data_IF_182858894929
#
_entry.id   IF_182858894929
#
_cell.length_a   1.000
_cell.length_b   1.000
_cell.length_c   1.000
_cell.angle_alpha   90.00
_cell.angle_beta   90.00
_cell.angle_gamma   90.00
#
_symmetry.space_group_name_H-M   'P 1'
#
loop_
_entity.id
_entity.type
_entity.pdbx_description
1 polymer ?
#
# COMPACT_ATOMS: atom_id res chain seq x y z
N UNK A 1 12.29 7.83 -1.34
CA UNK A 1 11.55 7.34 -2.55
C UNK A 1 10.47 6.40 -2.82
N UNK A 2 9.09 6.68 -3.64
CA UNK A 2 8.15 5.46 -3.96
C UNK A 2 8.79 4.63 -5.33
N UNK A 3 8.44 3.54 -5.10
CA UNK A 3 8.85 2.66 -6.40
C UNK A 3 7.51 3.13 -7.50
N UNK A 4 8.20 2.82 -8.75
CA UNK A 4 7.20 3.62 -9.90
C UNK A 4 6.18 2.66 -10.35
N UNK A 5 4.55 2.65 -9.66
CA UNK A 5 3.98 1.65 -9.94
C UNK A 5 3.38 1.33 -11.12
N UNK A 6 3.76 2.12 -12.18
CA UNK A 6 3.12 2.15 -13.23
C UNK A 6 3.99 0.91 -14.43
N UNK A 7 4.95 0.20 -13.47
CA UNK A 7 5.52 -0.98 -13.98
C UNK A 7 4.92 -2.19 -13.92
N UNK A 8 4.02 -2.09 -13.17
CA UNK A 8 2.85 -3.21 -12.71
C UNK A 8 1.30 -2.99 -12.88
N UNK A 9 1.30 -1.90 -13.91
CA UNK A 9 -0.06 -1.16 -14.94
C UNK A 9 -0.39 -2.76 -15.35
N UNK A 10 -1.36 -3.42 -15.40
CA UNK A 10 -1.96 -4.94 -15.98
C UNK A 10 -1.38 -5.65 -15.83
N UNK A 11 -0.34 -5.89 -14.64
CA UNK A 11 -0.32 -7.40 -14.65
C UNK A 11 -1.30 -8.17 -13.90
N UNK A 12 -0.88 -9.64 -14.82
CA UNK A 12 -2.13 -10.55 -14.50
C UNK A 12 -0.86 -12.07 -13.83
N UNK A 13 -1.00 -12.00 -12.64
CA UNK A 13 -0.56 -12.76 -11.78
C UNK A 13 -0.83 -14.06 -12.09
N UNK A 14 -0.61 -15.82 -12.05
CA UNK A 14 -1.54 -16.52 -12.27
C UNK A 14 -1.81 -16.90 -10.83
N UNK A 15 -1.26 -16.76 -10.02
CA UNK A 15 -1.88 -16.96 -8.31
C UNK A 15 -1.76 -15.37 -7.95
N UNK A 16 -3.09 -15.60 -7.08
CA UNK A 16 -3.18 -14.63 -6.10
C UNK A 16 -1.90 -13.74 -5.36
N UNK A 17 -2.11 -12.44 -5.34
CA UNK A 17 -0.87 -11.95 -5.03
C UNK A 17 -1.30 -9.78 -4.04
N UNK A 18 -0.01 -9.88 -3.83
CA UNK A 18 -0.18 -8.49 -3.14
C UNK A 18 0.86 -7.23 -3.55
N UNK A 19 0.79 -6.13 -2.99
CA UNK A 19 1.65 -5.19 -2.97
C UNK A 19 2.37 -4.73 -1.78
N UNK A 20 3.77 -5.18 -1.43
CA UNK A 20 4.42 -4.69 -0.56
C UNK A 20 5.44 -3.59 -0.81
N UNK A 21 5.83 -3.02 0.03
CA UNK A 21 6.94 -2.26 0.55
C UNK A 21 6.72 -0.43 -0.22
N UNK A 22 6.78 0.37 0.93
CA UNK A 22 6.89 1.82 1.14
C UNK A 22 5.82 2.59 1.04
N UNK A 23 4.31 1.41 0.63
CA UNK A 23 3.16 1.67 1.16
C UNK A 23 2.49 2.62 2.71
N UNK A 24 2.21 3.60 2.58
CA UNK A 24 1.67 4.44 3.83
C UNK A 24 0.43 4.66 3.44
N UNK A 25 -0.51 5.87 4.60
CA UNK A 25 -1.81 6.12 4.02
C UNK A 25 -1.84 7.39 3.35
N UNK A 26 -0.53 8.29 2.33
CA UNK A 26 -1.02 9.16 1.54
C UNK A 26 -0.71 8.54 0.25
N UNK A 27 -0.13 6.98 0.06
CA UNK A 27 0.00 6.80 -1.55
C UNK A 27 -0.74 5.33 -1.87
N UNK A 28 -0.81 4.69 -0.89
CA UNK A 28 -2.25 3.38 -0.61
C UNK A 28 -2.79 3.68 -1.69
N UNK A 29 -3.94 4.60 -1.88
CA UNK A 29 -4.90 4.37 -2.71
C UNK A 29 -4.47 4.50 -3.92
N UNK A 30 -3.21 5.54 -4.62
CA UNK A 30 -2.95 5.88 -5.78
C UNK A 30 -2.24 4.18 -6.19
N UNK A 31 -1.33 3.16 -5.68
CA UNK A 31 -0.96 2.44 -5.77
C UNK A 31 -1.61 1.51 -6.19
N UNK A 32 -3.18 0.82 -5.33
CA UNK A 32 -4.21 0.51 -5.62
C UNK A 32 -4.53 0.74 -7.21
N UNK A 33 -4.83 2.06 -6.94
CA UNK A 33 -5.77 2.62 -8.61
C UNK A 33 -4.95 1.98 -9.96
N UNK A 34 -3.00 2.31 -9.88
CA UNK A 34 -2.44 1.94 -11.07
C UNK A 34 -2.49 0.45 -11.37
N UNK A 35 -2.32 -0.41 -9.83
CA UNK A 35 -1.53 -1.77 -9.91
C UNK A 35 -3.17 -3.18 -10.50
N UNK A 36 -4.05 -2.50 -9.76
CA UNK A 36 -5.24 -3.55 -9.03
C UNK A 36 -4.87 -4.30 -8.21
N UNK A 37 -3.97 -4.17 -7.95
CA UNK A 37 -3.55 -5.46 -6.47
C UNK A 37 -4.54 -5.49 -5.83
N UNK A 38 -4.64 -7.08 -5.27
CA UNK A 38 -5.89 -7.30 -4.21
C UNK A 38 -5.85 -7.61 -2.89
N UNK A 39 -4.44 -7.11 -2.76
CA UNK A 39 -4.22 -7.19 -1.45
C UNK A 39 -3.24 -6.33 -0.79
N UNK A 40 -2.71 -5.32 -0.19
CA UNK A 40 -1.76 -4.44 0.22
C UNK A 40 -1.13 -4.75 1.90
N UNK A 41 0.12 -4.87 1.95
CA UNK A 41 0.89 -4.76 2.95
C UNK A 41 1.55 -3.41 3.58
N UNK A 42 1.74 -2.83 4.33
CA UNK A 42 2.82 -2.21 5.43
C UNK A 42 2.78 -2.69 6.44
N UNK A 43 4.35 -2.13 6.60
CA UNK A 43 5.16 -2.55 7.54
C UNK A 43 5.59 -0.90 8.61
N UNK A 44 6.43 -0.29 7.84
CA UNK A 44 7.10 1.01 7.85
C UNK A 44 6.20 2.20 7.99
N UNK A 45 5.73 2.26 6.95
CA UNK A 45 5.05 3.01 6.34
C UNK A 45 3.63 3.48 7.68
N UNK A 46 3.37 3.01 8.30
CA UNK A 46 2.28 2.80 9.59
C UNK A 46 3.08 2.91 10.84
N UNK A 47 4.25 3.54 10.77
CA UNK A 47 4.86 3.47 12.03
C UNK A 47 5.16 5.50 12.48
N UNK A 48 5.08 5.51 13.72
CA UNK A 48 5.45 6.46 14.13
C UNK A 48 7.45 6.99 14.41
N UNK A 49 8.24 5.42 14.44
CA UNK A 49 9.14 5.63 15.07
C UNK A 49 9.53 4.38 14.66
N UNK A 50 11.12 3.91 14.07
CA UNK A 50 11.01 2.10 13.94
C UNK A 50 10.88 0.87 15.05
N UNK A 51 9.63 0.42 14.35
CA UNK A 51 8.92 -1.10 15.15
C UNK A 51 8.36 -0.19 15.89
N UNK A 52 7.54 1.30 16.04
CA UNK A 52 6.28 1.81 17.09
C UNK A 52 5.35 1.70 16.14
N UNK A 53 4.27 1.09 16.26
CA UNK A 53 3.34 1.53 15.27
C UNK A 53 2.36 2.80 15.76
N UNK A 54 1.95 3.35 14.44
CA UNK A 54 0.83 4.27 15.12
C UNK A 54 -0.57 4.00 15.00
N UNK A 55 -1.53 4.38 15.54
CA UNK A 55 -2.60 4.36 15.51
C UNK A 55 -3.21 4.89 14.11
N UNK A 56 -3.25 5.89 14.45
CA UNK A 56 -4.18 6.86 13.73
C UNK A 56 -3.47 6.62 12.12
N UNK A 57 -1.67 6.49 11.99
CA UNK A 57 -1.56 6.07 10.57
C UNK A 57 -2.24 4.64 10.40
N UNK A 58 -2.62 3.49 11.16
CA UNK A 58 -3.57 2.35 10.79
C UNK A 58 -4.61 2.86 10.44
N UNK A 59 -5.05 3.76 11.13
CA UNK A 59 -6.36 3.88 10.63
C UNK A 59 -6.50 4.82 9.24
N UNK A 60 -5.42 5.53 9.10
CA UNK A 60 -5.64 6.40 7.59
C UNK A 60 -5.33 5.45 6.59
N UNK A 61 -4.60 4.44 6.82
CA UNK A 61 -4.17 3.80 6.09
C UNK A 61 -5.24 2.68 5.50
N UNK A 62 -5.76 1.88 6.32
CA UNK A 62 -7.28 1.39 6.52
C UNK A 62 -8.30 1.63 5.59
N UNK A 63 -8.57 3.23 5.54
CA UNK A 63 -9.73 4.40 5.16
C UNK A 63 -9.12 4.42 3.62
N UNK A 64 -7.86 4.96 3.94
CA UNK A 64 -7.13 5.24 1.93
C UNK A 64 -7.62 3.98 1.02
N UNK A 65 -7.14 2.78 1.92
CA UNK A 65 -7.60 1.41 0.70
C UNK A 65 -8.89 0.88 0.77
N UNK A 66 -9.42 1.24 1.69
CA UNK A 66 -11.59 1.49 1.32
C UNK A 66 -11.81 2.39 0.42
N UNK A 67 -10.99 3.44 -0.06
CA UNK A 67 -11.78 4.11 -0.92
C UNK A 67 -10.72 3.90 -2.12
N UNK A 68 -9.77 3.19 -1.96
CA UNK A 68 -9.23 3.37 -3.66
C UNK A 68 -9.99 2.17 -4.79
#
# INVERSE_FOLDING_TARGET
MAFDWSLLAGYRGALPWGLAGGLNPTNVAEAIARTGAPLVDTSSGVESAPGVKDTDKITNFAFAVRLA
#
